data_IF_765674301057
#
_entry.id   IF_765674301057
#
_cell.length_a   1.000
_cell.length_b   1.000
_cell.length_c   1.000
_cell.angle_alpha   90.00
_cell.angle_beta   90.00
_cell.angle_gamma   90.00
#
_symmetry.space_group_name_H-M   'P 1'
#
loop_
_entity.id
_entity.type
_entity.pdbx_description
1 polymer ?
#
# COMPACT_ATOMS: atom_id res chain seq x y z
N UNK A 1 -6.85 21.31 -0.70
CA UNK A 1 -8.26 21.14 -1.73
C UNK A 1 -8.45 22.75 -2.28
N UNK A 2 -9.69 22.37 -3.54
CA UNK A 2 -9.97 23.54 -4.36
C UNK A 2 -9.30 23.40 -5.76
N UNK A 3 -8.80 24.75 -6.26
CA UNK A 3 -7.98 25.18 -7.30
C UNK A 3 -6.32 24.63 -6.67
N UNK A 4 -5.75 23.80 -5.57
CA UNK A 4 -4.41 23.65 -5.42
C UNK A 4 -4.77 22.22 -4.87
N UNK A 5 -5.54 21.61 -5.19
CA UNK A 5 -5.47 20.19 -5.62
C UNK A 5 -4.59 19.44 -6.17
N UNK A 6 -4.08 18.26 -5.65
CA UNK A 6 -3.15 17.65 -6.94
C UNK A 6 -3.62 17.11 -8.22
N UNK A 7 -2.66 17.61 -8.93
CA UNK A 7 -3.24 17.59 -10.41
C UNK A 7 -3.22 15.63 -10.94
N UNK A 8 -1.86 15.31 -9.90
CA UNK A 8 -2.53 13.97 -9.99
C UNK A 8 -3.20 12.91 -9.56
N UNK A 9 -4.24 13.30 -9.08
CA UNK A 9 -5.07 12.56 -8.00
C UNK A 9 -5.56 11.62 -8.44
N UNK A 10 -6.19 12.01 -9.76
CA UNK A 10 -6.63 10.69 -10.34
C UNK A 10 -5.85 9.85 -10.86
N UNK A 11 -4.96 9.78 -11.37
CA UNK A 11 -3.63 9.33 -11.70
C UNK A 11 -3.82 8.03 -10.57
N UNK A 12 -3.20 8.94 -9.39
CA UNK A 12 -2.65 8.29 -8.15
C UNK A 12 -3.49 7.08 -7.75
N UNK A 13 -4.53 7.46 -7.62
CA UNK A 13 -5.91 6.65 -7.86
C UNK A 13 -5.57 5.51 -8.35
N UNK A 14 -5.57 5.99 -9.88
CA UNK A 14 -5.52 4.41 -10.88
C UNK A 14 -4.75 3.61 -10.36
N UNK A 15 -3.40 4.04 -10.12
CA UNK A 15 -2.02 3.40 -10.04
C UNK A 15 -2.50 2.40 -8.47
N UNK A 16 -3.29 2.94 -7.76
CA UNK A 16 -3.18 2.92 -6.12
C UNK A 16 -4.49 1.25 -6.46
N UNK A 17 -5.45 1.73 -6.87
CA UNK A 17 -6.74 0.83 -7.17
C UNK A 17 -5.89 -0.84 -8.23
N UNK A 18 -5.36 -0.55 -9.11
CA UNK A 18 -4.71 -1.46 -9.89
C UNK A 18 -3.37 -2.45 -8.88
N UNK A 19 -2.80 -1.70 -7.80
CA UNK A 19 -1.74 -2.67 -7.43
C UNK A 19 -2.45 -3.22 -6.06
N UNK A 20 -3.30 -2.32 -5.49
CA UNK A 20 -4.27 -3.37 -4.69
C UNK A 20 -4.71 -4.00 -5.08
N UNK A 21 -5.43 -4.19 -6.26
CA UNK A 21 -6.52 -5.35 -6.87
C UNK A 21 -5.82 -6.50 -6.97
N UNK A 22 -4.42 -6.32 -8.19
CA UNK A 22 -3.51 -7.45 -7.79
C UNK A 22 -3.10 -8.16 -6.85
N UNK A 23 -2.85 -7.41 -5.78
CA UNK A 23 -1.87 -7.87 -4.27
C UNK A 23 -3.29 -8.46 -3.60
N UNK A 24 -4.24 -8.21 -3.50
CA UNK A 24 -5.99 -8.74 -2.84
C UNK A 24 -6.22 -9.87 -3.42
N UNK A 25 -6.11 -10.28 -5.11
CA UNK A 25 -6.49 -11.26 -5.99
C UNK A 25 -5.76 -12.08 -6.25
N UNK A 26 -4.22 -11.68 -5.83
CA UNK A 26 -3.22 -12.70 -6.76
C UNK A 26 -2.61 -13.48 -5.08
N UNK A 27 -2.41 -12.52 -3.92
CA UNK A 27 -1.75 -12.87 -2.79
C UNK A 27 -2.22 -13.20 -0.82
N UNK A 28 -2.46 -13.96 -0.63
CA UNK A 28 -2.53 -13.74 0.89
C UNK A 28 -0.88 -13.10 1.17
N UNK A 29 -1.13 -12.00 1.89
CA UNK A 29 -0.06 -11.34 2.99
C UNK A 29 -0.29 -11.75 4.33
N UNK A 30 0.81 -11.90 5.18
CA UNK A 30 0.86 -11.41 6.55
C UNK A 30 2.14 -10.31 6.99
N UNK A 31 2.06 -10.18 8.27
CA UNK A 31 3.16 -9.56 8.81
C UNK A 31 4.15 -10.53 9.30
N UNK A 32 5.44 -10.33 8.84
CA UNK A 32 6.80 -11.34 8.96
C UNK A 32 7.06 -11.24 10.81
N UNK A 33 6.51 -10.39 11.89
CA UNK A 33 6.45 -10.34 12.98
C UNK A 33 5.42 -9.33 13.35
N UNK A 34 5.05 -9.85 14.62
CA UNK A 34 4.03 -9.25 15.30
C UNK A 34 4.22 -8.14 16.59
N UNK A 35 4.71 -6.48 15.26
CA UNK A 35 5.42 -5.41 16.25
C UNK A 35 4.47 -4.62 15.95
N UNK A 36 3.87 -3.49 16.12
CA UNK A 36 3.21 -2.31 16.06
C UNK A 36 3.82 -1.56 14.75
N UNK A 37 3.17 -1.44 13.92
CA UNK A 37 3.42 -0.51 12.56
C UNK A 37 3.33 0.73 12.92
N UNK A 38 3.70 1.64 12.87
CA UNK A 38 3.34 3.38 13.73
C UNK A 38 3.56 4.16 12.16
N UNK A 39 2.82 5.14 12.41
CA UNK A 39 3.03 6.82 11.36
C UNK A 39 4.28 7.00 11.65
N UNK A 40 5.18 6.89 10.83
CA UNK A 40 6.49 7.81 11.17
C UNK A 40 6.65 8.92 9.99
N UNK A 41 7.27 10.28 10.07
CA UNK A 41 7.44 10.92 9.12
C UNK A 41 9.19 10.97 8.40
N UNK A 42 8.98 10.87 7.14
CA UNK A 42 9.80 10.35 5.77
C UNK A 42 9.93 12.00 5.20
N UNK A 43 10.49 12.64 5.43
CA UNK A 43 10.67 13.91 5.27
C UNK A 43 9.45 14.81 5.02
N UNK A 44 9.04 15.04 3.75
CA UNK A 44 7.45 16.28 4.06
C UNK A 44 6.57 14.95 3.45
N UNK A 45 6.70 13.83 3.40
CA UNK A 45 5.80 12.67 3.61
C UNK A 45 5.64 11.75 4.92
N UNK A 46 4.46 11.24 5.40
CA UNK A 46 4.19 10.25 6.46
C UNK A 46 4.29 8.97 5.98
N UNK A 47 4.79 7.67 6.26
CA UNK A 47 4.50 6.48 6.17
C UNK A 47 4.60 5.34 7.07
N UNK A 48 4.65 4.55 6.96
CA UNK A 48 4.73 3.37 8.13
C UNK A 48 6.31 3.34 8.22
N UNK A 49 6.78 2.42 9.78
CA UNK A 49 7.78 2.60 10.62
C UNK A 49 8.52 1.08 9.71
N UNK A 50 9.58 1.09 9.11
CA UNK A 50 9.95 -0.44 8.56
C UNK A 50 9.23 -1.62 8.83
N UNK A 51 9.12 -2.30 8.20
CA UNK A 51 8.03 -3.59 8.21
C UNK A 51 8.37 -4.58 7.04
N UNK A 52 8.14 -5.55 7.20
CA UNK A 52 8.26 -6.33 6.18
C UNK A 52 7.16 -7.74 6.65
N UNK A 53 6.67 -7.85 4.91
CA UNK A 53 5.61 -8.72 5.04
C UNK A 53 6.00 -10.24 4.35
N UNK A 54 5.39 -11.23 4.58
CA UNK A 54 5.47 -12.32 4.20
C UNK A 54 3.89 -12.71 3.11
N UNK A 55 4.59 -13.54 1.94
CA UNK A 55 3.26 -14.22 1.14
C UNK A 55 3.02 -15.18 1.70
N UNK A 56 1.95 -15.60 2.24
CA UNK A 56 1.39 -17.03 2.97
C UNK A 56 1.31 -17.94 1.60
N UNK A 57 0.69 -17.19 0.71
CA UNK A 57 -0.12 -18.33 -0.55
C UNK A 57 0.09 -16.98 -2.23
N UNK A 58 0.06 -17.93 -2.76
CA UNK A 58 -0.37 -17.09 -4.07
C UNK A 58 -1.75 -17.37 -4.70
N UNK A 59 -2.60 -16.90 -4.63
CA UNK A 59 -3.85 -17.37 -5.49
C UNK A 59 -3.89 -17.44 -6.84
N UNK A 60 -4.48 -18.61 -7.87
CA UNK A 60 -4.47 -18.69 -8.90
C UNK A 60 -5.54 -17.69 -9.28
N UNK A 61 -4.98 -16.60 -10.11
CA UNK A 61 -6.05 -15.34 -10.77
C UNK A 61 -6.26 -16.23 -11.86
N UNK A 62 -7.41 -16.58 -12.05
CA UNK A 62 -8.29 -16.92 -13.09
C UNK A 62 -7.93 -15.98 -14.55
#
# INVERSE_FOLDING_TARGET
GGIRRCIGMAFAQLEMKLVISGILTGCELALAANRPVRPVRRGLTSGPSPFQMVMKERLAVH
#
